data_IF_753014906309
#
_entry.id   IF_753014906309
#
_cell.length_a   1.000
_cell.length_b   1.000
_cell.length_c   1.000
_cell.angle_alpha   90.00
_cell.angle_beta   90.00
_cell.angle_gamma   90.00
#
_symmetry.space_group_name_H-M   'P 1'
#
loop_
_entity.id
_entity.type
_entity.pdbx_description
1 polymer ?
#
# COMPACT_ATOMS: atom_id res chain seq x y z
N UNK A 1 20.80 -3.13 41.48
CA UNK A 1 19.17 -2.98 41.61
C UNK A 1 19.16 -1.30 41.03
N UNK A 2 19.42 -1.21 39.64
CA UNK A 2 19.47 0.28 38.81
C UNK A 2 17.56 -0.04 38.35
N UNK A 3 17.16 1.17 39.35
CA UNK A 3 15.64 1.63 39.07
C UNK A 3 15.33 2.85 37.74
N UNK A 4 15.35 1.54 36.85
CA UNK A 4 14.15 1.95 35.44
C UNK A 4 12.88 2.86 35.70
N UNK A 5 13.35 3.84 36.15
CA UNK A 5 12.28 4.63 36.47
C UNK A 5 12.67 6.24 35.96
N UNK A 6 11.90 6.04 34.47
CA UNK A 6 11.22 6.84 33.69
C UNK A 6 10.25 6.71 33.16
N UNK A 7 9.34 7.43 33.55
CA UNK A 7 8.13 7.76 33.17
C UNK A 7 8.25 8.01 32.00
N UNK A 8 7.75 7.02 30.82
CA UNK A 8 7.37 7.43 30.00
C UNK A 8 6.59 8.34 29.55
N UNK A 9 6.74 9.89 28.74
CA UNK A 9 6.09 10.83 28.32
C UNK A 9 4.35 10.08 27.27
N UNK A 10 3.08 10.43 27.90
CA UNK A 10 1.91 9.79 27.38
C UNK A 10 1.89 9.54 25.28
N UNK A 11 3.10 10.77 25.20
CA UNK A 11 3.38 11.18 23.63
C UNK A 11 4.06 10.59 23.02
N UNK A 12 4.78 9.67 23.77
CA UNK A 12 6.03 8.42 23.20
C UNK A 12 5.21 7.14 22.90
N UNK A 13 4.30 7.20 23.65
CA UNK A 13 3.07 5.98 22.91
C UNK A 13 2.33 6.39 21.82
N UNK A 14 1.84 7.45 21.47
CA UNK A 14 0.85 8.04 20.74
C UNK A 14 2.01 7.99 19.60
N UNK A 15 3.16 8.50 19.51
CA UNK A 15 4.55 8.68 18.09
C UNK A 15 4.53 6.92 17.83
N UNK A 16 4.79 6.06 18.85
CA UNK A 16 5.39 4.72 18.70
C UNK A 16 4.26 3.77 18.01
N UNK A 17 3.08 4.30 18.50
CA UNK A 17 1.68 3.33 18.00
C UNK A 17 1.57 3.74 16.71
N UNK A 18 1.48 4.97 16.27
CA UNK A 18 1.51 5.25 15.00
C UNK A 18 2.30 4.87 14.16
N UNK A 19 3.69 5.09 14.22
CA UNK A 19 5.16 4.21 13.53
C UNK A 19 4.24 2.53 13.68
N UNK A 20 3.97 2.11 14.50
CA UNK A 20 4.11 0.38 14.34
C UNK A 20 2.54 0.49 13.33
N UNK A 21 1.67 1.31 13.45
CA UNK A 21 0.46 1.23 12.47
C UNK A 21 1.02 1.56 11.33
N UNK A 22 2.13 2.23 11.07
CA UNK A 22 2.76 2.60 9.53
C UNK A 22 3.39 1.47 9.14
N UNK A 23 4.28 0.77 9.71
CA UNK A 23 4.99 -0.65 9.52
C UNK A 23 3.65 -1.51 9.06
N UNK A 24 2.76 -1.66 10.04
CA UNK A 24 1.58 -2.41 9.64
C UNK A 24 0.39 -2.56 8.22
N UNK A 25 0.34 -1.36 8.13
CA UNK A 25 -0.23 -0.67 7.00
C UNK A 25 0.94 -0.97 5.76
N UNK A 26 2.53 -0.68 6.02
CA UNK A 26 2.88 -1.35 4.48
C UNK A 26 3.22 -2.72 4.41
N UNK A 27 2.90 -3.40 5.30
CA UNK A 27 3.20 -4.71 4.74
C UNK A 27 2.94 -5.77 3.84
N UNK A 28 1.87 -5.21 3.26
CA UNK A 28 1.44 -5.87 1.93
C UNK A 28 2.05 -5.43 0.88
N UNK A 29 2.50 -4.12 0.89
CA UNK A 29 2.99 -3.48 -0.26
C UNK A 29 4.62 -3.96 0.25
N UNK A 30 5.26 -4.26 0.63
CA UNK A 30 6.62 -4.75 1.17
C UNK A 30 6.76 -6.53 0.76
N UNK A 31 5.71 -6.88 0.92
CA UNK A 31 5.33 -8.23 0.92
C UNK A 31 5.72 -8.12 -0.95
N UNK A 32 4.70 -7.63 -1.06
CA UNK A 32 4.84 -7.94 -2.69
C UNK A 32 6.09 -7.22 -3.70
N UNK A 33 6.44 -6.08 -2.99
CA UNK A 33 7.74 -5.55 -3.65
C UNK A 33 8.80 -6.84 -3.35
N UNK A 34 9.15 -7.58 -2.38
CA UNK A 34 10.18 -8.49 -2.30
C UNK A 34 9.99 -9.73 -3.05
N UNK A 35 8.96 -9.85 -2.60
CA UNK A 35 8.66 -11.21 -4.12
C UNK A 35 8.67 -10.91 -5.53
N UNK A 36 8.76 -9.56 -6.06
CA UNK A 36 8.71 -9.17 -7.42
C UNK A 36 10.48 -9.18 -7.32
N UNK A 37 11.13 -8.64 -6.23
CA UNK A 37 13.25 -8.93 -6.06
C UNK A 37 13.49 -10.31 -6.14
N UNK A 38 12.86 -11.06 -4.72
CA UNK A 38 13.41 -12.28 -4.94
C UNK A 38 12.78 -13.30 -4.99
N UNK A 39 13.22 -14.59 -6.08
CA UNK A 39 12.61 -15.30 -6.86
C UNK A 39 12.10 -16.60 -6.09
N UNK A 40 12.43 -16.88 -4.45
CA UNK A 40 11.78 -17.58 -3.73
C UNK A 40 11.14 -16.92 -2.60
N UNK A 41 9.64 -17.54 -2.39
CA UNK A 41 9.13 -16.66 -1.68
C UNK A 41 9.21 -17.07 -0.05
N UNK A 42 10.39 -18.01 0.53
CA UNK A 42 10.97 -18.15 1.61
C UNK A 42 11.80 -16.82 2.16
N UNK A 43 12.65 -17.25 0.97
CA UNK A 43 13.51 -15.80 1.37
C UNK A 43 13.19 -14.38 1.13
N UNK A 44 11.91 -14.14 0.29
CA UNK A 44 10.79 -12.56 0.61
C UNK A 44 10.50 -12.78 2.36
N UNK A 45 10.24 -13.71 2.79
CA UNK A 45 9.66 -13.80 3.77
C UNK A 45 10.54 -13.40 4.90
N UNK A 46 11.93 -14.07 5.09
CA UNK A 46 13.49 -13.93 5.78
C UNK A 46 13.95 -12.23 5.67
N UNK A 47 13.46 -11.94 4.07
CA UNK A 47 14.15 -10.37 3.88
C UNK A 47 12.86 -9.31 4.70
N UNK A 48 11.84 -10.12 4.44
CA UNK A 48 10.68 -9.19 4.84
C UNK A 48 10.94 -9.11 6.81
N UNK A 49 11.27 -9.95 7.44
CA UNK A 49 11.36 -10.54 8.55
C UNK A 49 12.50 -9.00 9.18
N UNK A 50 13.76 -9.06 8.47
CA UNK A 50 14.85 -8.26 8.63
C UNK A 50 14.54 -7.13 8.22
N UNK A 51 14.11 -6.43 7.52
CA UNK A 51 13.40 -5.43 6.92
C UNK A 51 12.82 -4.63 8.31
N UNK A 52 11.68 -5.42 8.46
CA UNK A 52 10.93 -5.22 9.83
C UNK A 52 11.66 -4.69 11.52
N UNK A 53 12.94 -5.53 11.55
CA UNK A 53 13.76 -5.56 12.74
C UNK A 53 14.71 -4.35 12.17
N UNK A 54 15.24 -3.96 10.87
CA UNK A 54 16.09 -2.31 10.54
C UNK A 54 14.83 -1.44 10.86
N UNK A 55 13.56 -1.55 10.22
CA UNK A 55 12.90 -0.39 10.75
C UNK A 55 12.38 0.08 12.07
N UNK A 56 12.30 -1.87 12.92
CA UNK A 56 12.45 -0.86 14.42
C UNK A 56 13.36 -0.68 14.99
N UNK A 57 14.30 -0.57 14.45
CA UNK A 57 16.16 -0.08 15.24
C UNK A 57 15.86 1.41 14.80
N UNK A 58 15.95 1.84 13.18
CA UNK A 58 15.92 3.00 12.64
C UNK A 58 14.76 3.95 13.40
N UNK A 59 13.66 3.63 13.91
CA UNK A 59 12.58 4.21 13.93
C UNK A 59 12.53 5.81 14.55
N UNK A 60 13.90 5.89 15.28
CA UNK A 60 14.25 7.09 15.39
C UNK A 60 14.67 8.22 14.48
N UNK A 61 14.94 7.52 13.34
CA UNK A 61 15.50 8.34 12.27
C UNK A 61 14.43 8.77 11.18
N UNK A 62 13.23 8.21 11.57
CA UNK A 62 11.91 8.38 10.81
C UNK A 62 11.32 9.70 11.10
N UNK A 63 11.50 10.89 9.64
CA UNK A 63 10.74 11.85 9.51
C UNK A 63 9.37 11.14 9.21
N UNK A 64 8.28 11.66 10.47
CA UNK A 64 6.55 11.31 10.48
C UNK A 64 5.87 12.20 9.48
N UNK A 65 6.88 13.39 8.82
CA UNK A 65 6.11 14.30 7.92
C UNK A 65 6.14 13.52 6.77
N UNK A 66 7.07 12.65 6.22
CA UNK A 66 6.81 11.84 5.06
C UNK A 66 6.25 10.08 5.01
N UNK A 67 5.81 10.09 4.22
CA UNK A 67 5.20 8.82 3.83
C UNK A 67 6.51 7.78 4.48
N UNK A 68 5.61 6.62 5.29
CA UNK A 68 6.02 5.56 5.68
C UNK A 68 6.67 4.82 4.45
N UNK A 69 5.91 4.47 3.57
CA UNK A 69 6.14 3.30 2.34
C UNK A 69 7.39 3.45 1.62
N UNK A 70 7.28 4.55 1.22
CA UNK A 70 8.56 4.72 0.29
C UNK A 70 9.81 4.52 1.15
N UNK A 71 10.10 4.97 2.34
CA UNK A 71 10.69 4.75 3.49
C UNK A 71 11.04 3.52 3.88
N UNK A 72 10.21 2.55 4.34
CA UNK A 72 10.02 1.17 3.99
C UNK A 72 10.69 0.32 3.32
N UNK A 73 10.25 1.12 1.72
CA UNK A 73 10.82 0.05 0.73
C UNK A 73 12.38 0.34 0.11
N UNK A 74 12.77 1.27 1.02
CA UNK A 74 14.00 1.95 0.62
C UNK A 74 14.78 0.83 1.46
N UNK A 75 14.94 0.62 2.48
CA UNK A 75 15.28 -0.47 3.89
C UNK A 75 15.14 -1.59 3.51
N UNK A 76 14.01 -2.13 2.80
CA UNK A 76 13.35 -3.78 2.24
C UNK A 76 14.64 -3.75 0.83
N UNK A 77 14.69 -2.47 -0.01
CA UNK A 77 15.61 -2.51 -0.91
C UNK A 77 17.31 -3.35 -0.67
N UNK A 78 17.71 -2.14 0.51
CA UNK A 78 18.90 -2.41 0.76
C UNK A 78 18.99 -3.62 1.49
N UNK A 79 18.16 -4.35 2.63
CA UNK A 79 18.35 -5.61 2.87
C UNK A 79 18.00 -6.87 1.70
N UNK A 80 17.24 -6.31 0.56
CA UNK A 80 17.31 -7.22 -0.64
C UNK A 80 18.72 -7.46 -1.01
N UNK A 81 19.41 -6.69 -1.43
CA UNK A 81 21.02 -6.57 -2.07
C UNK A 81 21.87 -7.11 -1.11
N UNK A 82 21.63 -6.78 0.32
CA UNK A 82 22.41 -7.61 1.70
C UNK A 82 22.40 -9.29 1.36
N UNK A 83 21.15 -10.31 1.22
CA UNK A 83 20.21 -11.25 0.24
C UNK A 83 21.46 -11.73 -0.39
N UNK A 84 20.89 -11.06 -1.77
CA UNK A 84 21.50 -12.01 -3.20
C UNK A 84 23.21 -11.55 -3.04
N UNK A 85 23.85 -10.74 -2.51
CA UNK A 85 25.53 -10.58 -2.09
C UNK A 85 25.98 -12.21 -1.06
N UNK A 86 24.92 -11.94 -0.11
CA UNK A 86 25.04 -13.15 0.72
C UNK A 86 24.85 -14.86 -0.19
N UNK A 87 23.92 -14.34 -1.01
CA UNK A 87 23.52 -16.17 -1.75
C UNK A 87 24.46 -16.09 -3.04
N UNK A 88 24.91 -14.80 -3.77
CA UNK A 88 26.06 -15.15 -4.52
C UNK A 88 27.50 -15.63 -4.06
N UNK A 89 28.21 -15.65 -2.96
CA UNK A 89 29.09 -15.93 -2.67
C UNK A 89 29.09 -17.18 -2.24
N UNK A 90 27.31 -18.06 -1.90
CA UNK A 90 27.56 -19.23 -1.98
C UNK A 90 27.45 -19.89 -3.48
N UNK A 91 27.71 -19.76 -4.68
CA UNK A 91 27.84 -19.96 -5.59
C UNK A 91 26.26 -20.48 -6.25
N UNK A 92 25.53 -20.08 -5.47
CA UNK A 92 23.46 -20.38 -5.96
C UNK A 92 22.97 -19.24 -6.68
N UNK A 93 23.51 -18.28 -7.41
CA UNK A 93 22.59 -17.29 -7.50
C UNK A 93 22.90 -17.14 -9.30
N UNK A 94 21.86 -16.75 -10.15
CA UNK A 94 21.57 -16.40 -11.30
C UNK A 94 21.22 -14.90 -11.83
N UNK A 95 20.72 -14.41 -10.39
CA UNK A 95 20.16 -13.22 -10.22
C UNK A 95 21.48 -12.03 -9.87
N UNK A 96 21.40 -11.18 -10.46
CA UNK A 96 22.40 -10.02 -10.30
C UNK A 96 21.91 -8.71 -9.29
N UNK A 97 22.39 -7.90 -9.02
CA UNK A 97 21.74 -7.28 -8.30
C UNK A 97 21.05 -5.64 -9.29
N UNK A 98 21.65 -5.48 -10.68
CA UNK A 98 21.28 -4.75 -11.51
C UNK A 98 19.63 -5.35 -11.53
N UNK A 99 19.47 -6.49 -11.68
CA UNK A 99 18.32 -6.81 -12.42
C UNK A 99 17.06 -6.29 -11.27
N UNK A 100 17.52 -6.79 -9.84
CA UNK A 100 16.79 -6.12 -9.18
C UNK A 100 16.75 -4.52 -8.48
N UNK A 101 18.08 -4.11 -9.11
CA UNK A 101 17.30 -2.59 -9.43
C UNK A 101 16.56 -2.30 -10.36
N UNK A 102 16.82 -2.46 -11.60
CA UNK A 102 15.99 -2.27 -12.60
C UNK A 102 14.20 -3.05 -11.59
N UNK A 103 14.07 -3.57 -11.26
CA UNK A 103 12.86 -4.65 -10.68
C UNK A 103 12.34 -3.20 -9.58
N UNK A 104 12.95 -3.16 -8.97
CA UNK A 104 13.07 -2.09 -7.64
C UNK A 104 12.26 -0.75 -8.33
N UNK A 105 12.72 -0.21 -9.37
CA UNK A 105 12.52 1.08 -9.74
C UNK A 105 11.14 1.40 -10.45
N UNK A 106 10.90 -0.02 -11.47
CA UNK A 106 9.60 -0.21 -11.80
C UNK A 106 8.59 -0.53 -11.08
N UNK A 107 8.95 -1.15 -9.30
CA UNK A 107 7.97 -1.33 -8.58
C UNK A 107 7.85 -0.16 -8.04
N UNK A 108 8.19 0.92 -7.95
CA UNK A 108 8.19 2.14 -7.58
C UNK A 108 6.96 3.00 -8.37
N UNK A 109 8.08 3.29 -9.73
CA UNK A 109 6.68 3.64 -10.85
C UNK A 109 5.30 3.04 -10.60
N UNK A 110 5.20 1.64 -10.29
CA UNK A 110 3.64 1.32 -10.26
C UNK A 110 3.01 1.68 -8.70
N UNK A 111 3.93 1.66 -8.05
CA UNK A 111 3.39 2.26 -6.50
C UNK A 111 2.75 3.26 -6.53
N UNK A 112 3.60 4.74 -7.53
CA UNK A 112 2.99 5.66 -7.40
C UNK A 112 1.46 6.25 -8.24
N UNK A 113 2.01 5.36 -9.57
CA UNK A 113 0.33 5.06 -10.19
C UNK A 113 -0.54 4.47 -9.43
N UNK A 114 -0.88 3.43 -8.61
CA UNK A 114 -1.69 2.63 -7.46
C UNK A 114 -2.03 3.48 -6.96
N UNK A 115 -1.29 4.86 -5.93
CA UNK A 115 -1.75 5.90 -5.48
C UNK A 115 -2.19 6.72 -5.71
N UNK A 116 -2.26 7.00 -7.28
CA UNK A 116 -2.85 8.30 -7.41
C UNK A 116 -4.54 7.25 -8.12
N UNK A 117 -4.39 6.31 -8.34
CA UNK A 117 -5.52 5.24 -8.38
C UNK A 117 -6.45 5.65 -7.50
N UNK A 118 -5.93 5.40 -6.50
CA UNK A 118 -6.49 5.12 -4.88
C UNK A 118 -7.30 6.35 -4.88
N UNK A 119 -6.37 7.10 -4.98
CA UNK A 119 -6.64 8.80 -4.63
C UNK A 119 -8.36 9.55 -5.44
N UNK A 120 -7.66 9.13 -6.97
CA UNK A 120 -8.58 8.96 -7.72
C UNK A 120 -10.06 8.55 -7.80
N UNK A 121 -10.28 7.35 -6.62
CA UNK A 121 -11.12 6.60 -6.45
C UNK A 121 -11.94 7.50 -5.54
N UNK A 122 -11.05 7.41 -4.25
CA UNK A 122 -11.72 8.32 -3.09
C UNK A 122 -12.56 9.33 -3.04
N UNK A 123 -11.73 10.39 -4.27
CA UNK A 123 -12.15 11.38 -5.23
C UNK A 123 -13.49 10.98 -5.53
N UNK A 124 -13.37 9.97 -6.51
CA UNK A 124 -14.79 9.51 -7.29
C UNK A 124 -15.92 8.99 -6.24
N UNK A 125 -15.50 8.10 -5.30
CA UNK A 125 -16.92 7.99 -4.49
C UNK A 125 -17.36 9.43 -3.82
N UNK A 126 -16.44 10.12 -3.16
CA UNK A 126 -17.50 11.33 -2.24
C UNK A 126 -17.82 12.52 -3.41
N UNK A 127 -17.86 11.62 -4.83
CA UNK A 127 -18.76 12.52 -5.90
C UNK A 127 -20.13 11.61 -6.03
N UNK A 128 -20.25 10.29 -5.89
CA UNK A 128 -21.15 9.79 -5.91
C UNK A 128 -22.73 9.97 -5.04
N UNK A 129 -23.57 10.29 -5.50
CA UNK A 129 -24.90 10.12 -4.70
C UNK A 129 -24.58 9.01 -2.87
N UNK A 130 -25.36 9.71 -2.09
CA UNK A 130 -25.67 8.93 -1.11
C UNK A 130 -26.19 7.50 -1.19
N UNK A 131 -26.91 7.22 -1.86
CA UNK A 131 -27.45 6.34 -1.74
C UNK A 131 -26.66 4.90 -2.50
N UNK A 132 -25.75 6.05 -3.73
CA UNK A 132 -25.06 4.98 -4.61
C UNK A 132 -23.69 4.23 -3.82
N UNK A 133 -23.13 5.45 -2.83
CA UNK A 133 -21.86 5.22 -2.02
C UNK A 133 -22.34 4.76 -0.56
N UNK A 134 -23.70 4.19 -0.36
CA UNK A 134 -23.87 3.38 0.35
C UNK A 134 -24.00 2.24 0.08
N UNK A 135 -24.26 1.99 -0.65
CA UNK A 135 -24.75 0.74 -1.52
C UNK A 135 -23.27 -0.05 -1.86
N UNK A 136 -22.28 1.10 -2.35
CA UNK A 136 -20.70 0.27 -2.35
C UNK A 136 -20.47 -0.03 -1.05
N UNK A 137 -20.47 0.56 -0.31
CA UNK A 137 -19.78 0.41 1.29
C UNK A 137 -20.18 -0.80 1.80
N UNK A 138 -21.53 -1.06 1.80
CA UNK A 138 -22.11 -1.88 2.00
C UNK A 138 -21.81 -3.38 1.21
N UNK A 139 -21.46 -3.47 -0.17
CA UNK A 139 -21.07 -4.52 -0.74
C UNK A 139 -19.72 -4.64 -0.37
N UNK A 140 -18.45 -3.70 -0.49
CA UNK A 140 -17.16 -3.85 -0.42
C UNK A 140 -16.73 -3.83 0.95
N UNK A 141 -17.29 -3.02 1.78
CA UNK A 141 -17.22 -3.39 3.40
C UNK A 141 -17.44 -4.40 4.38
N UNK A 142 -18.41 -4.69 4.21
CA UNK A 142 -19.24 -6.06 4.79
C UNK A 142 -18.50 -7.33 4.13
N UNK A 143 -18.48 -7.66 2.84
CA UNK A 143 -18.23 -8.61 1.81
C UNK A 143 -19.20 -9.45 1.81
N UNK A 144 -20.37 -9.01 2.16
CA UNK A 144 -22.09 -9.60 1.52
C UNK A 144 -22.39 -9.99 -0.01
N UNK A 145 -22.35 -11.10 0.66
CA UNK A 145 -23.48 -11.48 -1.22
C UNK A 145 -24.14 -10.51 -1.59
N UNK A 146 -24.49 -10.22 -2.96
CA UNK A 146 -25.64 -9.03 -3.15
C UNK A 146 -27.51 -10.29 -2.94
N UNK A 147 -27.00 -11.62 -3.11
CA UNK A 147 -28.03 -11.81 -2.63
C UNK A 147 -28.70 -11.61 -1.01
N UNK A 148 -27.84 -11.36 -0.31
CA UNK A 148 -27.98 -10.96 0.99
C UNK A 148 -28.41 -9.79 1.36
N UNK A 149 -27.57 -8.73 0.93
CA UNK A 149 -27.84 -7.30 0.73
C UNK A 149 -29.43 -7.21 0.25
N UNK A 150 -29.58 -7.77 -1.20
CA UNK A 150 -31.13 -7.49 -1.83
C UNK A 150 -32.30 -7.75 -1.15
N UNK A 151 -32.51 -8.79 0.02
CA UNK A 151 -33.21 -9.30 0.99
C UNK A 151 -33.34 -8.24 2.04
N UNK A 152 -32.07 -7.50 2.52
CA UNK A 152 -32.05 -6.51 3.26
C UNK A 152 -32.65 -5.13 2.95
N UNK A 153 -32.41 -4.66 1.70
CA UNK A 153 -32.89 -4.06 0.96
C UNK A 153 -34.48 -4.08 0.64
N UNK A 154 -34.81 -5.05 0.31
CA UNK A 154 -36.55 -5.08 -0.29
C UNK A 154 -36.03 -5.32 -1.68
N UNK A 155 -35.09 -5.53 -2.34
CA UNK A 155 -35.40 -5.42 -3.90
C UNK A 155 -34.88 -6.96 -4.10
N UNK A 156 -35.15 -7.08 -6.01
CA UNK A 156 -34.38 -8.04 -6.55
C UNK A 156 -32.49 -8.53 -6.93
N UNK A 157 -32.25 -9.58 -6.49
CA UNK A 157 -30.93 -9.85 -6.54
C UNK A 157 -30.08 -8.87 -7.68
N UNK A 158 -30.97 -9.51 -9.28
CA UNK A 158 -30.91 -9.01 -10.23
C UNK A 158 -30.76 -7.25 -10.77
N UNK A 159 -31.77 -6.55 -10.03
CA UNK A 159 -31.99 -5.02 -9.80
C UNK A 159 -31.07 -4.42 -9.29
N UNK A 160 -30.15 -5.36 -7.85
CA UNK A 160 -29.29 -4.61 -7.24
C UNK A 160 -28.18 -5.04 -7.68
N UNK A 161 -27.72 -6.32 -8.72
CA UNK A 161 -26.57 -6.39 -9.57
C UNK A 161 -26.41 -5.55 -10.56
N UNK A 162 -27.86 -4.72 -11.13
CA UNK A 162 -27.65 -3.85 -12.36
C UNK A 162 -27.11 -2.33 -11.94
N UNK A 163 -28.03 -2.32 -10.48
CA UNK A 163 -27.37 -1.01 -9.48
C UNK A 163 -26.04 -0.77 -9.54
N UNK A 164 -25.42 -1.94 -8.55
CA UNK A 164 -23.97 -2.22 -8.77
C UNK A 164 -23.05 -1.93 -9.42
N UNK A 165 -23.64 -2.57 -11.11
CA UNK A 165 -22.60 -2.71 -12.16
C UNK A 165 -22.66 -0.95 -12.42
N UNK A 166 -23.82 -0.45 -12.63
CA UNK A 166 -23.87 0.95 -12.99
C UNK A 166 -23.20 1.89 -12.34
N UNK A 167 -22.90 1.32 -10.75
CA UNK A 167 -22.52 2.62 -10.11
C UNK A 167 -20.78 2.15 -10.06
N UNK A 168 -20.17 0.91 -10.55
CA UNK A 168 -18.92 -0.04 -10.76
C UNK A 168 -18.58 1.44 -12.22
N UNK A 169 -19.53 1.46 -13.24
CA UNK A 169 -19.38 2.10 -14.58
C UNK A 169 -19.09 3.88 -14.44
N UNK A 170 -19.64 4.38 -13.60
CA UNK A 170 -19.89 5.60 -12.76
C UNK A 170 -18.21 5.66 -12.58
N UNK A 171 -18.06 5.27 -11.60
CA UNK A 171 -17.19 5.01 -10.65
C UNK A 171 -15.35 4.81 -11.72
N UNK A 172 -15.86 3.68 -13.13
CA UNK A 172 -14.56 3.29 -13.61
C UNK A 172 -14.42 4.86 -14.65
N UNK A 173 -15.68 5.37 -14.98
CA UNK A 173 -15.66 6.84 -15.67
C UNK A 173 -15.00 7.95 -15.02
N UNK A 174 -15.21 8.34 -14.06
CA UNK A 174 -14.89 9.68 -12.76
C UNK A 174 -13.57 9.20 -12.72
N UNK A 175 -13.07 7.69 -12.18
CA UNK A 175 -11.49 7.31 -12.17
C UNK A 175 -10.86 8.06 -13.73
N UNK A 176 -11.00 7.12 -14.61
CA UNK A 176 -10.50 7.25 -15.84
C UNK A 176 -10.28 8.97 -15.82
N UNK A 177 -11.64 9.78 -16.05
CA UNK A 177 -11.39 11.55 -15.86
C UNK A 177 -10.44 11.65 -15.21
N UNK A 178 -10.45 11.48 -13.92
CA UNK A 178 -9.44 11.82 -13.20
C UNK A 178 -7.92 11.79 -13.15
N UNK A 179 -7.53 10.90 -13.62
CA UNK A 179 -6.30 10.67 -13.80
C UNK A 179 -5.64 11.02 -15.06
N UNK A 180 -6.76 11.67 -16.24
CA UNK A 180 -6.58 12.27 -17.67
C UNK A 180 -6.26 13.59 -17.29
N UNK A 181 -7.34 13.68 -16.00
CA UNK A 181 -6.92 15.59 -15.76
C UNK A 181 -5.47 15.89 -15.13
N UNK A 182 -5.28 15.04 -14.07
CA UNK A 182 -3.78 15.27 -13.27
C UNK A 182 -2.54 15.28 -14.51
N UNK A 183 -2.82 15.08 -15.21
CA UNK A 183 -1.66 14.92 -16.71
C UNK A 183 -1.44 16.20 -17.04
N UNK A 184 -2.51 17.04 -17.53
CA UNK A 184 -2.91 18.83 -17.63
C UNK A 184 -2.03 19.55 -16.77
N UNK A 185 -1.73 19.38 -15.20
CA UNK A 185 -1.63 20.00 -14.59
C UNK A 185 0.14 20.69 -14.29
N UNK A 186 1.24 19.48 -14.84
CA UNK A 186 2.33 19.33 -14.92
C UNK A 186 2.51 19.97 -16.06
N UNK A 187 2.16 20.80 -17.01
CA UNK A 187 3.36 21.09 -18.03
C UNK A 187 2.76 22.97 -18.04
N UNK A 188 2.46 23.26 -16.94
CA UNK A 188 2.58 24.96 -16.72
C UNK A 188 3.62 25.81 -16.19
N UNK A 189 4.78 25.90 -16.05
CA UNK A 189 5.64 25.79 -15.02
C UNK A 189 7.01 26.25 -15.47
N UNK A 190 7.39 26.64 -16.67
CA UNK A 190 9.08 27.50 -17.04
C UNK A 190 8.52 28.53 -18.54
N UNK A 191 8.36 29.44 -17.41
CA UNK A 191 8.56 30.69 -18.07
C UNK A 191 9.79 32.02 -17.32
#
# INVERSE_FOLDING_TARGET
MARFSSEIPADTDARWARYVAGIAKAQPGLRSFLRTLLPCPGDADDVLQETNLILWQKREEYDSTRDFGPWARRIAYFQTLAHLKKRSRSRESRFSEEMAESLAVECERRADALEDRIQALRTCLDKLPGDERELVEARYGTGASVKVMAGEIGRSADALSMHLYRVRQKLAECISKSLRGGEMEMKGGEG
#
